data_IF_762705063082
#
_entry.id   IF_762705063082
#
_cell.length_a   1.000
_cell.length_b   1.000
_cell.length_c   1.000
_cell.angle_alpha   90.00
_cell.angle_beta   90.00
_cell.angle_gamma   90.00
#
_symmetry.space_group_name_H-M   'P 1'
#
loop_
_entity.id
_entity.type
_entity.pdbx_description
1 polymer ?
2 polymer ?
3 non-polymer ?
4 water ?
#
# COMPACT_ATOMS: atom_id res chain seq x y z
N UNK A 9 1.03 24.07 14.98
CA UNK A 9 0.70 25.19 14.12
C UNK A 9 0.05 24.72 12.82
N UNK A 10 0.21 23.44 12.52
CA UNK A 10 -0.34 22.86 11.30
C UNK A 10 -1.85 22.68 11.38
N UNK A 11 -2.33 22.36 12.58
CA UNK A 11 -3.75 22.09 12.78
C UNK A 11 -4.60 23.36 12.76
N UNK A 12 -3.93 24.51 12.84
CA UNK A 12 -4.63 25.79 12.92
C UNK A 12 -4.98 26.36 11.56
N UNK A 13 -4.21 25.99 10.54
CA UNK A 13 -4.41 26.51 9.19
C UNK A 13 -5.78 26.16 8.62
N UNK A 14 -6.25 26.97 7.68
CA UNK A 14 -7.42 26.62 6.90
C UNK A 14 -6.99 25.69 5.79
N UNK A 15 -7.94 25.06 5.11
CA UNK A 15 -7.62 24.13 4.05
C UNK A 15 -6.95 24.83 2.88
N UNK A 16 -7.36 26.07 2.62
CA UNK A 16 -6.75 26.88 1.56
C UNK A 16 -5.32 27.25 1.93
N UNK A 17 -5.08 27.50 3.22
CA UNK A 17 -3.74 27.82 3.71
C UNK A 17 -2.86 26.58 3.65
N UNK A 18 -3.45 25.42 3.88
CA UNK A 18 -2.73 24.15 3.77
C UNK A 18 -2.27 23.92 2.34
N UNK A 19 -3.18 24.14 1.40
CA UNK A 19 -2.88 24.00 -0.03
C UNK A 19 -1.75 24.93 -0.44
N UNK A 20 -1.86 26.20 -0.04
CA UNK A 20 -0.86 27.20 -0.39
C UNK A 20 0.51 26.86 0.19
N UNK A 21 0.53 26.37 1.43
CA UNK A 21 1.78 26.01 2.09
C UNK A 21 2.45 24.82 1.41
N UNK A 22 1.63 23.85 0.98
CA UNK A 22 2.14 22.67 0.30
C UNK A 22 2.67 23.00 -1.09
N UNK A 23 1.90 23.79 -1.85
CA UNK A 23 2.30 24.21 -3.17
C UNK A 23 3.60 25.01 -3.15
N UNK A 24 3.76 25.81 -2.10
CA UNK A 24 4.94 26.66 -1.97
C UNK A 24 6.16 25.86 -1.56
N UNK A 25 5.92 24.70 -0.95
CA UNK A 25 7.01 23.86 -0.46
C UNK A 25 7.53 22.91 -1.54
N UNK A 26 6.87 22.93 -2.69
CA UNK A 26 7.20 22.02 -3.79
C UNK A 26 8.66 22.08 -4.20
N UNK A 27 9.31 20.92 -4.27
CA UNK A 27 10.70 20.84 -4.73
C UNK A 27 10.80 21.16 -6.21
N UNK A 28 11.98 21.61 -6.66
CA UNK A 28 12.16 21.92 -8.08
C UNK A 28 12.24 20.68 -8.96
N UNK A 29 12.02 20.86 -10.26
CA UNK A 29 12.22 19.78 -11.21
C UNK A 29 13.67 19.79 -11.69
N UNK A 30 14.43 18.76 -11.30
CA UNK A 30 15.84 18.70 -11.63
C UNK A 30 16.07 18.10 -13.01
N UNK A 31 17.23 18.40 -13.59
CA UNK A 31 17.59 17.86 -14.90
C UNK A 31 18.57 16.71 -14.76
N UNK A 32 18.57 15.81 -15.74
CA UNK A 32 19.54 14.72 -15.80
C UNK A 32 20.88 15.28 -16.29
N UNK A 33 21.97 14.58 -16.01
CA UNK A 33 23.29 15.08 -16.40
C UNK A 33 23.60 14.77 -17.86
N UNK A 34 22.62 14.99 -18.74
CA UNK A 34 22.79 14.78 -20.16
C UNK A 34 23.86 15.69 -20.75
N UNK A 38 22.96 10.32 -25.81
CA UNK A 38 23.40 9.04 -26.37
C UNK A 38 22.50 7.90 -25.90
N UNK A 39 22.13 6.99 -26.82
CA UNK A 39 21.35 5.77 -26.54
C UNK A 39 21.84 5.06 -25.28
N UNK A 40 20.91 4.51 -24.51
CA UNK A 40 21.22 4.06 -23.15
C UNK A 40 21.65 2.58 -23.01
N UNK A 41 22.71 2.36 -22.25
CA UNK A 41 23.09 1.01 -21.81
C UNK A 41 22.50 0.75 -20.42
N UNK A 42 22.76 -0.43 -19.87
CA UNK A 42 22.23 -0.75 -18.55
C UNK A 42 22.90 0.13 -17.51
N UNK A 43 24.23 0.14 -17.50
CA UNK A 43 24.98 0.87 -16.49
C UNK A 43 24.78 2.37 -16.61
N UNK A 44 24.63 2.86 -17.83
CA UNK A 44 24.49 4.29 -18.08
C UNK A 44 23.15 4.83 -17.57
N UNK A 45 22.08 4.11 -17.88
CA UNK A 45 20.75 4.51 -17.43
C UNK A 45 20.66 4.45 -15.90
N UNK A 46 21.23 3.40 -15.31
CA UNK A 46 21.26 3.25 -13.88
C UNK A 46 22.05 4.38 -13.25
N UNK A 47 23.14 4.76 -13.89
CA UNK A 47 23.92 5.90 -13.43
C UNK A 47 23.08 7.16 -13.42
N UNK A 48 22.37 7.39 -14.53
CA UNK A 48 21.53 8.58 -14.66
C UNK A 48 20.41 8.62 -13.62
N UNK A 49 19.73 7.49 -13.45
CA UNK A 49 18.57 7.43 -12.56
C UNK A 49 18.96 7.58 -11.09
N UNK A 50 20.03 6.92 -10.69
CA UNK A 50 20.47 6.98 -9.30
C UNK A 50 21.12 8.33 -8.98
N UNK A 51 21.78 8.93 -9.96
CA UNK A 51 22.35 10.26 -9.78
C UNK A 51 21.23 11.29 -9.61
N UNK A 52 20.20 11.18 -10.42
CA UNK A 52 19.04 12.06 -10.33
C UNK A 52 18.35 11.89 -8.99
N UNK A 53 18.15 10.64 -8.59
CA UNK A 53 17.50 10.32 -7.32
C UNK A 53 18.26 10.91 -6.14
N UNK A 54 19.59 10.83 -6.20
CA UNK A 54 20.44 11.35 -5.13
C UNK A 54 20.29 12.86 -4.96
N UNK A 55 20.25 13.58 -6.06
CA UNK A 55 20.11 15.03 -6.02
C UNK A 55 18.71 15.44 -5.59
N UNK A 56 17.71 14.64 -5.97
CA UNK A 56 16.32 14.89 -5.58
C UNK A 56 16.10 14.68 -4.09
N UNK A 57 16.86 13.76 -3.51
CA UNK A 57 16.74 13.44 -2.09
C UNK A 57 17.06 14.63 -1.20
N UNK A 58 18.04 15.43 -1.62
CA UNK A 58 18.43 16.61 -0.86
C UNK A 58 17.29 17.63 -0.83
N UNK A 59 16.61 17.78 -1.97
CA UNK A 59 15.48 18.69 -2.07
C UNK A 59 14.26 18.14 -1.34
N UNK A 60 14.10 16.82 -1.35
CA UNK A 60 12.98 16.17 -0.67
C UNK A 60 13.03 16.43 0.84
N UNK A 61 14.23 16.33 1.40
CA UNK A 61 14.44 16.53 2.82
C UNK A 61 14.05 17.94 3.25
N UNK A 62 14.43 18.93 2.45
CA UNK A 62 14.06 20.31 2.73
C UNK A 62 12.59 20.57 2.43
N UNK A 63 12.03 19.80 1.51
CA UNK A 63 10.60 19.86 1.24
C UNK A 63 9.82 19.31 2.43
N UNK A 64 10.34 18.25 3.02
CA UNK A 64 9.70 17.60 4.16
C UNK A 64 9.58 18.54 5.35
N UNK A 65 10.62 19.33 5.59
CA UNK A 65 10.63 20.29 6.70
C UNK A 65 9.55 21.34 6.53
N UNK A 66 9.19 21.61 5.29
CA UNK A 66 8.20 22.64 4.99
C UNK A 66 6.79 22.07 4.90
N UNK A 67 6.65 20.78 5.16
CA UNK A 67 5.33 20.16 5.29
C UNK A 67 4.79 20.48 6.69
N UNK A 68 3.62 21.13 6.74
CA UNK A 68 3.01 21.56 8.01
C UNK A 68 2.90 20.45 9.05
N UNK A 69 3.61 20.60 10.16
CA UNK A 69 3.54 19.64 11.24
C UNK A 69 4.71 18.69 11.30
N UNK A 70 5.54 18.70 10.26
CA UNK A 70 6.67 17.77 10.18
C UNK A 70 7.83 18.20 11.08
N UNK A 71 8.02 19.50 11.25
CA UNK A 71 9.08 20.00 12.12
C UNK A 71 8.73 19.79 13.59
N UNK A 72 7.45 19.62 13.87
CA UNK A 72 6.99 19.40 15.24
C UNK A 72 7.42 18.03 15.74
N UNK A 73 7.74 17.15 14.81
CA UNK A 73 8.18 15.80 15.14
C UNK A 73 9.65 15.78 15.56
N UNK A 74 10.01 14.80 16.37
CA UNK A 74 11.40 14.63 16.79
C UNK A 74 12.28 14.28 15.59
N UNK A 75 13.58 14.49 15.72
CA UNK A 75 14.53 14.18 14.66
C UNK A 75 14.47 12.70 14.32
N UNK A 76 14.31 11.88 15.33
CA UNK A 76 14.20 10.43 15.16
C UNK A 76 13.02 10.04 14.27
N UNK A 77 11.86 10.64 14.54
CA UNK A 77 10.66 10.34 13.78
C UNK A 77 10.74 10.86 12.35
N UNK A 78 11.36 12.03 12.18
CA UNK A 78 11.56 12.61 10.86
C UNK A 78 12.41 11.70 9.99
N UNK A 79 13.43 11.11 10.59
CA UNK A 79 14.31 10.18 9.91
C UNK A 79 13.56 8.91 9.49
N UNK A 80 12.79 8.37 10.43
CA UNK A 80 12.03 7.14 10.19
C UNK A 80 11.04 7.30 9.03
N UNK A 81 10.32 8.41 9.03
CA UNK A 81 9.32 8.66 7.99
C UNK A 81 9.95 8.81 6.61
N UNK A 82 11.08 9.50 6.55
CA UNK A 82 11.77 9.72 5.28
C UNK A 82 12.41 8.43 4.77
N UNK A 83 13.04 7.68 5.67
CA UNK A 83 13.66 6.41 5.30
C UNK A 83 12.62 5.43 4.76
N UNK A 84 11.42 5.51 5.30
CA UNK A 84 10.35 4.60 4.92
C UNK A 84 9.69 4.97 3.59
N UNK A 85 9.57 6.27 3.32
CA UNK A 85 8.71 6.73 2.24
C UNK A 85 9.44 7.36 1.05
N UNK A 86 10.76 7.49 1.13
CA UNK A 86 11.51 8.29 0.15
C UNK A 86 11.32 7.83 -1.30
N UNK A 87 11.22 6.52 -1.52
CA UNK A 87 11.04 6.01 -2.87
C UNK A 87 9.61 6.21 -3.35
N UNK A 88 8.65 6.10 -2.43
CA UNK A 88 7.26 6.39 -2.74
C UNK A 88 7.10 7.84 -3.18
N UNK A 89 7.80 8.73 -2.49
CA UNK A 89 7.76 10.16 -2.77
C UNK A 89 8.39 10.47 -4.12
N UNK A 90 9.51 9.82 -4.42
CA UNK A 90 10.15 9.97 -5.73
C UNK A 90 9.23 9.47 -6.83
N UNK A 91 8.56 8.36 -6.58
CA UNK A 91 7.71 7.72 -7.59
C UNK A 91 6.44 8.52 -7.88
N UNK A 92 5.77 8.99 -6.84
CA UNK A 92 4.54 9.77 -7.04
C UNK A 92 4.87 11.10 -7.71
N UNK A 93 6.09 11.59 -7.49
CA UNK A 93 6.55 12.78 -8.17
C UNK A 93 6.78 12.50 -9.63
N UNK A 94 7.44 11.39 -9.92
CA UNK A 94 7.67 10.93 -11.29
C UNK A 94 6.37 10.72 -12.03
N UNK A 95 5.45 10.02 -11.38
CA UNK A 95 4.13 9.74 -11.95
C UNK A 95 3.37 11.02 -12.25
N UNK A 96 3.47 11.99 -11.35
CA UNK A 96 2.82 13.29 -11.54
C UNK A 96 3.42 14.06 -12.71
N UNK A 97 4.74 14.01 -12.84
CA UNK A 97 5.42 14.72 -13.93
C UNK A 97 5.10 14.12 -15.29
N UNK A 98 4.78 12.83 -15.31
CA UNK A 98 4.57 12.11 -16.55
C UNK A 98 3.12 12.13 -17.03
N UNK A 99 2.27 12.87 -16.32
CA UNK A 99 0.84 12.92 -16.64
C UNK A 99 0.56 13.45 -18.03
N UNK A 100 1.26 14.51 -18.43
CA UNK A 100 1.04 15.09 -19.75
C UNK A 100 1.92 14.41 -20.81
N UNK A 101 2.49 13.27 -20.45
CA UNK A 101 3.30 12.48 -21.37
C UNK A 101 2.89 11.01 -21.32
N UNK A 102 1.73 10.68 -21.89
CA UNK A 102 1.20 9.31 -21.85
C UNK A 102 2.12 8.31 -22.56
N UNK A 103 2.35 7.16 -21.92
CA UNK A 103 3.22 6.13 -22.46
C UNK A 103 4.68 6.44 -22.21
N UNK A 104 4.94 7.53 -21.49
CA UNK A 104 6.31 7.95 -21.21
C UNK A 104 6.50 8.33 -19.75
N UNK A 105 7.73 8.20 -19.27
CA UNK A 105 8.08 8.59 -17.90
C UNK A 105 9.05 9.77 -17.90
N UNK A 106 8.62 10.88 -17.32
CA UNK A 106 9.44 12.08 -17.27
C UNK A 106 10.28 12.12 -16.00
N UNK A 107 11.42 11.43 -16.02
CA UNK A 107 12.35 11.46 -14.90
C UNK A 107 12.93 12.87 -14.78
N UNK A 108 13.22 13.46 -15.94
CA UNK A 108 13.72 14.82 -16.03
C UNK A 108 13.28 15.39 -17.37
N UNK A 109 13.20 16.73 -17.48
CA UNK A 109 12.80 17.34 -18.76
C UNK A 109 13.69 16.92 -19.92
N UNK A 110 14.94 16.59 -19.63
CA UNK A 110 15.87 16.10 -20.65
C UNK A 110 16.05 14.59 -20.56
N UNK A 111 15.17 13.93 -19.83
CA UNK A 111 15.21 12.48 -19.69
C UNK A 111 13.80 11.90 -19.68
N UNK A 112 13.23 11.73 -20.87
CA UNK A 112 11.88 11.21 -21.03
C UNK A 112 11.94 9.82 -21.64
N UNK A 113 11.57 8.80 -20.85
CA UNK A 113 11.73 7.41 -21.27
C UNK A 113 10.40 6.71 -21.51
N UNK A 114 10.41 5.69 -22.36
CA UNK A 114 9.23 4.86 -22.58
C UNK A 114 9.50 3.40 -22.21
N UNK A 115 8.56 2.53 -22.52
CA UNK A 115 8.62 1.12 -22.13
C UNK A 115 9.82 0.39 -22.74
N UNK A 116 10.09 0.66 -24.01
CA UNK A 116 11.20 0.02 -24.72
C UNK A 116 12.55 0.27 -24.07
N UNK A 117 12.73 1.49 -23.58
CA UNK A 117 13.98 1.89 -22.95
C UNK A 117 14.11 1.26 -21.56
N UNK A 118 13.00 0.80 -21.02
CA UNK A 118 13.00 0.13 -19.73
C UNK A 118 13.63 -1.25 -19.80
N UNK A 119 13.74 -1.77 -21.02
CA UNK A 119 14.34 -3.08 -21.23
C UNK A 119 15.86 -3.03 -21.16
N UNK A 120 16.41 -1.83 -21.08
CA UNK A 120 17.85 -1.65 -20.91
C UNK A 120 18.32 -2.26 -19.60
N UNK A 121 17.43 -2.23 -18.60
CA UNK A 121 17.71 -2.80 -17.29
C UNK A 121 16.73 -3.94 -17.01
N UNK A 122 17.27 -5.10 -16.61
CA UNK A 122 16.43 -6.25 -16.30
C UNK A 122 15.63 -6.01 -15.02
N UNK A 123 14.33 -6.30 -15.09
CA UNK A 123 13.45 -6.11 -13.94
C UNK A 123 12.87 -4.71 -13.87
N UNK A 124 13.45 -3.79 -14.65
CA UNK A 124 12.99 -2.41 -14.67
C UNK A 124 11.74 -2.27 -15.53
N UNK A 125 11.53 -3.25 -16.40
CA UNK A 125 10.40 -3.26 -17.32
C UNK A 125 9.07 -3.35 -16.56
N UNK A 126 9.05 -4.19 -15.53
CA UNK A 126 7.84 -4.39 -14.72
C UNK A 126 7.50 -3.12 -13.95
N UNK A 127 8.51 -2.49 -13.35
CA UNK A 127 8.33 -1.28 -12.59
C UNK A 127 7.88 -0.13 -13.49
N UNK A 128 8.42 -0.09 -14.70
CA UNK A 128 8.04 0.90 -15.69
C UNK A 128 6.54 0.84 -15.98
N UNK A 129 6.03 -0.36 -16.22
CA UNK A 129 4.61 -0.55 -16.52
C UNK A 129 3.71 -0.09 -15.38
N UNK A 130 4.10 -0.44 -14.15
CA UNK A 130 3.32 -0.06 -12.98
C UNK A 130 3.30 1.45 -12.82
N UNK A 131 4.44 2.09 -13.09
CA UNK A 131 4.54 3.55 -13.03
C UNK A 131 3.70 4.19 -14.14
N UNK A 132 3.76 3.62 -15.33
CA UNK A 132 2.97 4.11 -16.46
C UNK A 132 1.48 3.95 -16.18
N UNK A 133 1.11 2.82 -15.57
CA UNK A 133 -0.28 2.56 -15.23
C UNK A 133 -0.80 3.55 -14.19
N UNK A 134 0.08 3.92 -13.26
CA UNK A 134 -0.28 4.87 -12.22
C UNK A 134 -0.48 6.26 -12.83
N UNK A 135 0.37 6.60 -13.79
CA UNK A 135 0.30 7.91 -14.44
C UNK A 135 -0.97 8.04 -15.27
N UNK A 136 -1.35 6.97 -15.96
CA UNK A 136 -2.57 6.98 -16.77
C UNK A 136 -3.79 7.03 -15.86
N UNK A 137 -3.65 6.47 -14.67
CA UNK A 137 -4.73 6.48 -13.69
C UNK A 137 -4.99 7.90 -13.19
N UNK A 138 -3.91 8.62 -12.88
CA UNK A 138 -4.01 10.02 -12.48
C UNK A 138 -4.58 10.85 -13.62
N UNK A 139 -4.15 10.55 -14.84
CA UNK A 139 -4.63 11.24 -16.03
C UNK A 139 -6.12 11.01 -16.23
N UNK A 140 -6.55 9.78 -16.02
CA UNK A 140 -7.95 9.41 -16.15
C UNK A 140 -8.81 10.15 -15.13
N UNK A 141 -8.31 10.25 -13.91
CA UNK A 141 -9.04 10.91 -12.83
C UNK A 141 -8.91 12.43 -12.90
N UNK A 142 -8.08 12.90 -13.83
CA UNK A 142 -7.77 14.32 -13.95
C UNK A 142 -7.28 14.89 -12.62
N UNK A 143 -6.24 14.28 -12.08
CA UNK A 143 -5.66 14.69 -10.81
C UNK A 143 -5.15 16.12 -10.87
N UNK A 144 -5.51 16.91 -9.87
CA UNK A 144 -5.08 18.30 -9.78
C UNK A 144 -3.80 18.41 -8.98
N UNK A 145 -3.04 19.48 -9.23
CA UNK A 145 -1.79 19.72 -8.52
C UNK A 145 -2.00 19.89 -7.04
N UNK A 146 -3.14 20.49 -6.67
CA UNK A 146 -3.48 20.69 -5.28
C UNK A 146 -3.76 19.37 -4.58
N UNK A 147 -4.30 18.41 -5.34
CA UNK A 147 -4.58 17.08 -4.80
C UNK A 147 -3.29 16.28 -4.71
N UNK A 148 -2.39 16.49 -5.67
CA UNK A 148 -1.11 15.79 -5.70
C UNK A 148 -0.25 16.09 -4.48
N UNK A 149 -0.11 17.37 -4.15
CA UNK A 149 0.72 17.78 -3.03
C UNK A 149 0.14 17.28 -1.71
N UNK A 150 -1.17 17.08 -1.67
CA UNK A 150 -1.82 16.51 -0.50
C UNK A 150 -1.47 15.03 -0.37
N UNK A 151 -1.57 14.30 -1.47
CA UNK A 151 -1.27 12.87 -1.49
C UNK A 151 0.19 12.58 -1.16
N UNK A 152 1.09 13.42 -1.64
CA UNK A 152 2.52 13.21 -1.42
C UNK A 152 2.89 13.43 0.04
N UNK A 153 2.27 14.42 0.68
CA UNK A 153 2.49 14.69 2.09
C UNK A 153 1.88 13.61 2.96
N UNK A 154 0.78 13.03 2.48
CA UNK A 154 0.14 11.91 3.17
C UNK A 154 1.07 10.72 3.23
N UNK A 155 1.70 10.40 2.09
CA UNK A 155 2.68 9.33 2.02
C UNK A 155 3.81 9.53 3.02
N UNK A 156 4.32 10.75 3.09
CA UNK A 156 5.41 11.09 4.01
C UNK A 156 5.04 10.81 5.46
N UNK A 157 3.82 11.13 5.85
CA UNK A 157 3.39 11.02 7.23
C UNK A 157 2.80 9.64 7.57
N UNK A 158 2.25 8.97 6.57
CA UNK A 158 1.56 7.71 6.81
C UNK A 158 2.46 6.48 6.73
N UNK A 159 3.24 6.38 5.66
CA UNK A 159 3.96 5.16 5.32
C UNK A 159 4.73 4.51 6.48
N UNK A 160 5.30 5.32 7.37
CA UNK A 160 6.08 4.79 8.46
C UNK A 160 5.46 4.98 9.84
N UNK A 161 4.20 5.39 9.87
CA UNK A 161 3.55 5.73 11.13
C UNK A 161 3.22 4.49 11.98
N UNK A 162 3.19 3.32 11.35
CA UNK A 162 2.87 2.09 12.07
C UNK A 162 4.11 1.22 12.25
N UNK A 163 5.28 1.86 12.25
CA UNK A 163 6.54 1.19 12.51
C UNK A 163 7.43 2.02 13.42
N UNK A 175 2.44 9.46 17.58
CA UNK A 175 1.59 9.01 16.49
C UNK A 175 0.29 9.78 16.44
N UNK A 176 -0.05 10.43 17.54
CA UNK A 176 -1.29 11.18 17.65
C UNK A 176 -1.28 12.45 16.81
N UNK A 177 -0.17 13.18 16.86
CA UNK A 177 -0.03 14.41 16.09
C UNK A 177 -0.05 14.11 14.59
N UNK A 178 0.70 13.08 14.20
CA UNK A 178 0.75 12.67 12.79
C UNK A 178 -0.63 12.32 12.27
N UNK A 179 -1.38 11.55 13.06
CA UNK A 179 -2.74 11.18 12.70
C UNK A 179 -3.65 12.41 12.65
N UNK A 180 -3.34 13.39 13.48
CA UNK A 180 -4.10 14.64 13.50
C UNK A 180 -3.79 15.46 12.25
N UNK A 181 -2.53 15.46 11.83
CA UNK A 181 -2.13 16.15 10.61
C UNK A 181 -2.69 15.42 9.40
N UNK A 182 -2.69 14.09 9.46
CA UNK A 182 -3.26 13.26 8.39
C UNK A 182 -4.74 13.57 8.21
N UNK A 183 -5.46 13.73 9.32
CA UNK A 183 -6.87 14.11 9.26
C UNK A 183 -7.05 15.48 8.64
N UNK A 184 -6.11 16.38 8.97
CA UNK A 184 -6.15 17.74 8.45
C UNK A 184 -6.03 17.75 6.93
N UNK A 185 -5.13 16.92 6.42
CA UNK A 185 -4.92 16.81 4.97
C UNK A 185 -6.15 16.18 4.31
N UNK A 186 -6.79 15.26 5.01
CA UNK A 186 -8.03 14.66 4.53
C UNK A 186 -9.12 15.72 4.37
N UNK A 187 -9.23 16.59 5.36
CA UNK A 187 -10.17 17.71 5.28
C UNK A 187 -9.84 18.61 4.10
N UNK A 188 -8.54 18.78 3.85
CA UNK A 188 -8.06 19.63 2.77
C UNK A 188 -8.43 19.04 1.41
N UNK A 189 -8.34 17.72 1.29
CA UNK A 189 -8.70 17.03 0.05
C UNK A 189 -10.17 17.20 -0.28
N UNK A 190 -11.03 16.91 0.69
CA UNK A 190 -12.47 17.05 0.53
C UNK A 190 -12.85 18.47 0.17
N UNK A 191 -12.20 19.43 0.82
CA UNK A 191 -12.42 20.85 0.55
C UNK A 191 -12.14 21.19 -0.91
N UNK A 192 -11.03 20.66 -1.43
CA UNK A 192 -10.66 20.86 -2.83
C UNK A 192 -11.71 20.27 -3.77
N UNK A 193 -12.28 19.13 -3.38
CA UNK A 193 -13.27 18.46 -4.20
C UNK A 193 -14.63 19.17 -4.11
N UNK A 194 -14.94 19.71 -2.93
CA UNK A 194 -16.17 20.44 -2.73
C UNK A 194 -16.19 21.73 -3.55
N UNK A 195 -15.01 22.34 -3.70
CA UNK A 195 -14.89 23.55 -4.51
C UNK A 195 -15.01 23.23 -6.00
N UNK A 196 -14.51 22.05 -6.39
CA UNK A 196 -14.52 21.64 -7.79
C UNK A 196 -15.94 21.39 -8.29
N UNK A 197 -16.90 21.30 -7.38
CA UNK A 197 -18.29 21.14 -7.73
C UNK A 197 -18.82 19.73 -7.50
N UNK A 198 -17.97 18.88 -6.92
CA UNK A 198 -18.36 17.50 -6.65
C UNK A 198 -19.42 17.43 -5.56
N UNK A 199 -20.37 16.51 -5.72
CA UNK A 199 -21.38 16.26 -4.70
C UNK A 199 -20.75 15.47 -3.56
N UNK A 200 -21.47 15.35 -2.45
CA UNK A 200 -20.97 14.63 -1.28
C UNK A 200 -20.57 13.20 -1.62
N UNK A 201 -21.41 12.53 -2.41
CA UNK A 201 -21.13 11.16 -2.83
C UNK A 201 -19.88 11.08 -3.69
N UNK A 202 -19.74 12.04 -4.59
CA UNK A 202 -18.61 12.14 -5.45
C UNK A 202 -17.33 12.41 -4.71
N UNK A 203 -17.44 13.20 -3.68
CA UNK A 203 -16.33 13.54 -2.86
C UNK A 203 -15.72 12.36 -2.10
N UNK A 204 -16.55 11.55 -1.46
CA UNK A 204 -16.08 10.36 -0.77
C UNK A 204 -15.50 9.38 -1.72
N UNK A 205 -16.15 9.22 -2.84
CA UNK A 205 -15.72 8.28 -3.81
C UNK A 205 -14.36 8.62 -4.38
N UNK A 206 -14.12 9.87 -4.69
CA UNK A 206 -12.85 10.31 -5.26
C UNK A 206 -11.74 10.25 -4.21
N UNK A 207 -12.08 10.59 -2.97
CA UNK A 207 -11.15 10.47 -1.86
C UNK A 207 -10.67 9.04 -1.72
N UNK A 208 -11.60 8.09 -1.82
CA UNK A 208 -11.27 6.68 -1.74
C UNK A 208 -10.41 6.25 -2.92
N UNK A 209 -10.76 6.70 -4.11
CA UNK A 209 -10.02 6.37 -5.32
C UNK A 209 -8.57 6.84 -5.25
N UNK A 210 -8.37 8.03 -4.70
CA UNK A 210 -7.02 8.61 -4.58
C UNK A 210 -6.17 7.83 -3.59
N UNK A 211 -6.75 7.51 -2.43
CA UNK A 211 -6.00 6.86 -1.36
C UNK A 211 -5.70 5.40 -1.64
N UNK A 212 -6.51 4.78 -2.49
CA UNK A 212 -6.28 3.38 -2.87
C UNK A 212 -5.09 3.25 -3.80
N UNK A 213 -4.80 4.32 -4.54
CA UNK A 213 -3.63 4.36 -5.42
C UNK A 213 -2.34 4.37 -4.60
N UNK A 214 -2.43 4.91 -3.39
CA UNK A 214 -1.29 4.93 -2.48
C UNK A 214 -0.81 3.52 -2.15
N UNK A 215 -1.73 2.57 -2.18
CA UNK A 215 -1.40 1.17 -1.97
C UNK A 215 -0.55 0.62 -3.11
N UNK A 216 -0.84 1.07 -4.32
CA UNK A 216 -0.09 0.63 -5.49
C UNK A 216 1.29 1.30 -5.50
N UNK A 217 1.34 2.54 -5.04
CA UNK A 217 2.60 3.28 -4.94
C UNK A 217 3.51 2.60 -3.92
N UNK A 218 2.93 2.15 -2.81
CA UNK A 218 3.68 1.38 -1.81
C UNK A 218 4.24 0.10 -2.44
N UNK A 219 3.42 -0.56 -3.25
CA UNK A 219 3.82 -1.79 -3.91
C UNK A 219 4.99 -1.57 -4.85
N UNK A 220 4.91 -0.51 -5.66
CA UNK A 220 5.98 -0.18 -6.60
C UNK A 220 7.28 0.14 -5.87
N UNK A 221 7.16 0.84 -4.76
CA UNK A 221 8.33 1.19 -3.95
C UNK A 221 9.05 -0.05 -3.43
N UNK A 222 8.29 -0.98 -2.88
CA UNK A 222 8.84 -2.23 -2.38
C UNK A 222 9.51 -3.05 -3.49
N UNK A 223 8.89 -3.03 -4.66
CA UNK A 223 9.46 -3.70 -5.83
C UNK A 223 10.72 -2.97 -6.30
N UNK A 224 10.68 -1.64 -6.26
CA UNK A 224 11.82 -0.83 -6.64
C UNK A 224 12.95 -0.94 -5.65
N UNK A 225 12.61 -1.04 -4.38
CA UNK A 225 13.60 -1.15 -3.31
C UNK A 225 14.39 -2.45 -3.43
N UNK A 226 13.68 -3.54 -3.70
CA UNK A 226 14.30 -4.85 -3.87
C UNK A 226 15.25 -4.87 -5.06
N UNK A 227 14.84 -4.20 -6.14
CA UNK A 227 15.65 -4.13 -7.35
C UNK A 227 16.90 -3.29 -7.10
N UNK A 228 16.76 -2.24 -6.31
CA UNK A 228 17.88 -1.36 -5.98
C UNK A 228 18.89 -2.10 -5.10
N UNK A 229 18.37 -2.97 -4.24
CA UNK A 229 19.23 -3.78 -3.38
C UNK A 229 20.04 -4.78 -4.19
N UNK A 230 19.43 -5.33 -5.24
CA UNK A 230 20.10 -6.31 -6.08
C UNK A 230 21.12 -5.65 -7.00
N UNK A 231 20.78 -4.47 -7.52
CA UNK A 231 21.70 -3.70 -8.35
C UNK A 231 22.89 -3.26 -7.51
N UNK A 232 22.64 -3.03 -6.22
CA UNK A 232 23.71 -2.73 -5.27
C UNK A 232 24.63 -3.93 -5.11
N UNK A 233 24.04 -5.10 -4.92
CA UNK A 233 24.79 -6.34 -4.74
C UNK A 233 25.65 -6.67 -5.95
N UNK A 234 25.08 -6.46 -7.14
CA UNK A 234 25.78 -6.79 -8.39
C UNK A 234 26.88 -5.80 -8.71
N UNK A 235 26.94 -4.71 -7.95
CA UNK A 235 27.95 -3.67 -8.11
C UNK A 235 27.97 -3.11 -9.53
N UNK A 236 26.78 -2.96 -10.11
CA UNK A 236 26.64 -2.44 -11.47
C UNK A 236 27.16 -1.01 -11.57
N UNK A 237 26.69 -0.17 -10.65
CA UNK A 237 27.14 1.22 -10.56
C UNK A 237 27.20 1.63 -9.09
N UNK A 238 28.29 2.31 -8.69
CA UNK A 238 28.41 2.77 -7.31
C UNK A 238 27.30 3.73 -6.91
N UNK A 239 26.63 3.43 -5.80
CA UNK A 239 25.57 4.27 -5.28
C UNK A 239 26.13 5.28 -4.28
N UNK A 240 25.51 6.46 -4.21
CA UNK A 240 25.95 7.48 -3.26
C UNK A 240 25.74 7.00 -1.83
N UNK A 241 26.51 7.57 -0.90
CA UNK A 241 26.41 7.20 0.50
C UNK A 241 25.01 7.45 1.05
N UNK A 242 24.41 8.57 0.63
CA UNK A 242 23.06 8.91 1.05
C UNK A 242 22.04 7.89 0.55
N UNK A 243 22.13 7.57 -0.74
CA UNK A 243 21.19 6.64 -1.36
C UNK A 243 21.33 5.24 -0.75
N UNK A 244 22.55 4.91 -0.34
CA UNK A 244 22.81 3.62 0.30
C UNK A 244 22.23 3.57 1.71
N UNK A 245 22.33 4.67 2.43
CA UNK A 245 21.80 4.74 3.79
C UNK A 245 20.28 4.72 3.80
N UNK A 246 19.67 5.32 2.78
CA UNK A 246 18.21 5.27 2.63
C UNK A 246 17.78 3.86 2.25
N UNK A 247 18.66 3.15 1.55
CA UNK A 247 18.39 1.79 1.11
C UNK A 247 18.57 0.79 2.24
N UNK A 248 19.62 0.97 3.04
CA UNK A 248 19.92 0.07 4.15
C UNK A 248 18.84 0.11 5.22
N UNK A 249 18.10 1.21 5.28
CA UNK A 249 17.03 1.36 6.27
C UNK A 249 15.91 0.35 6.03
N UNK A 250 15.77 -0.09 4.79
CA UNK A 250 14.77 -1.10 4.43
C UNK A 250 15.37 -2.50 4.48
N UNK A 251 16.58 -2.60 5.01
CA UNK A 251 17.29 -3.88 5.14
C UNK A 251 17.48 -4.55 3.78
N UNK B 9 -25.23 -6.97 -11.10
CA UNK B 9 -26.13 -7.20 -9.99
C UNK B 9 -25.59 -6.58 -8.69
N UNK B 10 -24.28 -6.43 -8.64
CA UNK B 10 -23.62 -5.85 -7.46
C UNK B 10 -23.92 -4.36 -7.32
N UNK B 11 -24.27 -3.74 -8.44
CA UNK B 11 -24.55 -2.30 -8.46
C UNK B 11 -25.95 -2.00 -7.92
N UNK B 12 -26.78 -3.04 -7.85
CA UNK B 12 -28.18 -2.86 -7.46
C UNK B 12 -28.39 -2.93 -5.95
N UNK B 13 -27.51 -3.64 -5.26
CA UNK B 13 -27.64 -3.86 -3.83
C UNK B 13 -27.50 -2.56 -3.04
N UNK B 14 -28.31 -2.43 -1.98
CA UNK B 14 -28.22 -1.28 -1.09
C UNK B 14 -27.01 -1.44 -0.19
N UNK B 15 -26.74 -0.43 0.63
CA UNK B 15 -25.62 -0.47 1.56
C UNK B 15 -25.80 -1.57 2.58
N UNK B 16 -27.01 -1.67 3.14
CA UNK B 16 -27.33 -2.71 4.11
C UNK B 16 -27.27 -4.10 3.47
N UNK B 17 -27.70 -4.18 2.21
CA UNK B 17 -27.67 -5.44 1.47
C UNK B 17 -26.22 -5.83 1.14
N UNK B 18 -25.39 -4.84 0.88
CA UNK B 18 -23.97 -5.07 0.62
C UNK B 18 -23.30 -5.65 1.85
N UNK B 19 -23.56 -5.05 3.01
CA UNK B 19 -23.02 -5.51 4.28
C UNK B 19 -23.44 -6.94 4.57
N UNK B 20 -24.74 -7.20 4.45
CA UNK B 20 -25.29 -8.52 4.71
C UNK B 20 -24.64 -9.60 3.85
N UNK B 21 -24.53 -9.32 2.55
CA UNK B 21 -23.92 -10.26 1.61
C UNK B 21 -22.47 -10.55 1.98
N UNK B 22 -21.74 -9.51 2.38
CA UNK B 22 -20.33 -9.67 2.77
C UNK B 22 -20.19 -10.44 4.07
N UNK B 23 -21.04 -10.13 5.04
CA UNK B 23 -21.02 -10.82 6.33
C UNK B 23 -21.38 -12.30 6.16
N UNK B 24 -22.34 -12.57 5.29
CA UNK B 24 -22.80 -13.93 5.06
C UNK B 24 -21.75 -14.75 4.31
N UNK B 25 -20.89 -14.06 3.57
CA UNK B 25 -19.87 -14.72 2.76
C UNK B 25 -18.60 -15.02 3.55
N UNK B 26 -18.57 -14.57 4.80
CA UNK B 26 -17.38 -14.71 5.64
C UNK B 26 -16.89 -16.15 5.75
N UNK B 27 -15.59 -16.36 5.54
CA UNK B 27 -14.97 -17.69 5.69
C UNK B 27 -14.89 -18.09 7.15
N UNK B 28 -14.77 -19.39 7.42
CA UNK B 28 -14.67 -19.86 8.81
C UNK B 28 -13.30 -19.60 9.41
N UNK B 29 -13.22 -19.62 10.74
CA UNK B 29 -11.94 -19.54 11.43
C UNK B 29 -11.40 -20.95 11.63
N UNK B 30 -10.37 -21.29 10.86
CA UNK B 30 -9.81 -22.64 10.88
C UNK B 30 -8.90 -22.86 12.08
N UNK B 31 -8.67 -24.13 12.40
CA UNK B 31 -7.79 -24.50 13.51
C UNK B 31 -6.42 -24.92 13.01
N UNK B 32 -5.42 -24.77 13.88
CA UNK B 32 -4.06 -25.21 13.57
C UNK B 32 -3.85 -26.64 14.02
N UNK B 33 -2.73 -27.22 13.59
CA UNK B 33 -2.34 -28.56 14.04
C UNK B 33 -1.42 -28.44 15.24
N UNK B 34 -1.54 -27.32 15.95
CA UNK B 34 -0.65 -27.02 17.07
C UNK B 34 -0.90 -27.90 18.29
N UNK B 35 0.16 -28.51 18.79
CA UNK B 35 0.11 -29.29 20.01
C UNK B 35 1.01 -28.67 21.06
N UNK B 36 0.41 -28.09 22.12
CA UNK B 36 1.14 -27.39 23.16
C UNK B 36 1.97 -28.30 24.07
N UNK B 37 1.85 -29.61 23.87
CA UNK B 37 2.64 -30.56 24.66
C UNK B 37 4.02 -30.77 24.04
N UNK B 38 4.50 -29.72 23.36
CA UNK B 38 5.82 -29.72 22.74
C UNK B 38 6.20 -28.30 22.35
N UNK B 39 7.39 -27.84 22.79
CA UNK B 39 7.83 -26.47 22.51
C UNK B 39 8.12 -26.25 21.03
N UNK B 41 10.16 -24.40 18.11
CA UNK B 41 11.18 -24.37 17.07
C UNK B 41 10.74 -23.54 15.87
N UNK B 42 11.69 -23.20 15.01
CA UNK B 42 11.40 -22.35 13.86
C UNK B 42 10.80 -23.14 12.70
N UNK B 43 11.35 -24.32 12.44
CA UNK B 43 10.91 -25.15 11.32
C UNK B 43 9.48 -25.65 11.51
N UNK B 44 9.17 -26.07 12.74
CA UNK B 44 7.85 -26.61 13.03
C UNK B 44 6.79 -25.51 13.06
N UNK B 45 7.16 -24.34 13.59
CA UNK B 45 6.25 -23.21 13.65
C UNK B 45 5.92 -22.72 12.25
N UNK B 46 6.93 -22.69 11.38
CA UNK B 46 6.74 -22.29 10.00
C UNK B 46 5.80 -23.27 9.29
N UNK B 47 5.94 -24.55 9.64
CA UNK B 47 5.08 -25.59 9.08
C UNK B 47 3.63 -25.39 9.44
N UNK B 48 3.39 -25.02 10.71
CA UNK B 48 2.02 -24.80 11.18
C UNK B 48 1.35 -23.63 10.49
N UNK B 49 2.10 -22.55 10.29
CA UNK B 49 1.56 -21.34 9.69
C UNK B 49 1.27 -21.53 8.21
N UNK B 50 2.19 -22.17 7.50
CA UNK B 50 2.04 -22.40 6.06
C UNK B 50 0.94 -23.42 5.78
N UNK B 51 0.81 -24.41 6.67
CA UNK B 51 -0.26 -25.39 6.56
C UNK B 51 -1.62 -24.74 6.77
N UNK B 52 -1.69 -23.84 7.74
CA UNK B 52 -2.91 -23.11 8.02
C UNK B 52 -3.30 -22.21 6.86
N UNK B 53 -2.31 -21.48 6.35
CA UNK B 53 -2.54 -20.56 5.23
C UNK B 53 -3.03 -21.30 3.99
N UNK B 54 -2.52 -22.51 3.78
CA UNK B 54 -2.90 -23.31 2.63
C UNK B 54 -4.36 -23.75 2.70
N UNK B 55 -4.79 -24.18 3.89
CA UNK B 55 -6.18 -24.61 4.06
C UNK B 55 -7.12 -23.40 4.03
N UNK B 56 -6.62 -22.25 4.47
CA UNK B 56 -7.40 -21.01 4.41
C UNK B 56 -7.58 -20.53 2.97
N UNK B 57 -6.57 -20.78 2.14
CA UNK B 57 -6.59 -20.36 0.74
C UNK B 57 -7.79 -20.94 0.01
N UNK B 58 -8.13 -22.19 0.33
CA UNK B 58 -9.26 -22.86 -0.30
C UNK B 58 -10.57 -22.15 0.02
N UNK B 59 -10.70 -21.71 1.28
CA UNK B 59 -11.90 -21.01 1.71
C UNK B 59 -11.94 -19.59 1.17
N UNK B 60 -10.78 -18.97 1.02
CA UNK B 60 -10.69 -17.62 0.48
C UNK B 60 -11.17 -17.57 -0.96
N UNK B 61 -10.76 -18.56 -1.74
CA UNK B 61 -11.13 -18.66 -3.15
C UNK B 61 -12.65 -18.71 -3.30
N UNK B 62 -13.29 -19.52 -2.46
CA UNK B 62 -14.75 -19.64 -2.50
C UNK B 62 -15.44 -18.45 -1.86
N UNK B 63 -14.71 -17.73 -1.01
CA UNK B 63 -15.22 -16.48 -0.44
C UNK B 63 -15.23 -15.39 -1.49
N UNK B 64 -14.17 -15.35 -2.30
CA UNK B 64 -14.03 -14.35 -3.35
C UNK B 64 -15.18 -14.41 -4.34
N UNK B 65 -15.64 -15.63 -4.64
CA UNK B 65 -16.76 -15.83 -5.54
C UNK B 65 -18.04 -15.18 -5.02
N UNK B 66 -18.14 -15.04 -3.70
CA UNK B 66 -19.34 -14.50 -3.08
C UNK B 66 -19.26 -12.99 -2.89
N UNK B 67 -18.08 -12.42 -3.14
CA UNK B 67 -17.93 -10.97 -3.11
C UNK B 67 -18.60 -10.36 -4.33
N UNK B 68 -19.59 -9.48 -4.10
CA UNK B 68 -20.40 -8.85 -5.15
C UNK B 68 -19.58 -8.23 -6.28
N UNK B 69 -19.74 -8.75 -7.49
CA UNK B 69 -19.06 -8.22 -8.65
C UNK B 69 -17.88 -9.06 -9.12
N UNK B 70 -17.41 -9.96 -8.25
CA UNK B 70 -16.22 -10.75 -8.55
C UNK B 70 -16.50 -11.82 -9.61
N UNK B 71 -17.72 -12.37 -9.59
CA UNK B 71 -18.10 -13.40 -10.56
C UNK B 71 -18.34 -12.82 -11.94
N UNK B 72 -18.54 -11.50 -12.01
CA UNK B 72 -18.76 -10.82 -13.28
C UNK B 72 -17.45 -10.66 -14.04
N UNK B 73 -16.34 -10.98 -13.37
CA UNK B 73 -15.03 -10.86 -13.98
C UNK B 73 -14.64 -12.14 -14.71
N UNK B 74 -13.70 -12.02 -15.65
CA UNK B 74 -13.21 -13.19 -16.36
C UNK B 74 -12.35 -14.04 -15.42
N UNK B 75 -12.16 -15.30 -15.82
CA UNK B 75 -11.43 -16.27 -15.02
C UNK B 75 -9.98 -15.85 -14.86
N UNK B 76 -9.40 -15.30 -15.92
CA UNK B 76 -8.03 -14.79 -15.89
C UNK B 76 -7.88 -13.61 -14.92
N UNK B 77 -8.88 -12.73 -14.90
CA UNK B 77 -8.84 -11.57 -14.02
C UNK B 77 -9.05 -11.96 -12.55
N UNK B 78 -9.87 -12.99 -12.33
CA UNK B 78 -10.08 -13.50 -10.98
C UNK B 78 -8.81 -14.11 -10.43
N UNK B 79 -8.11 -14.86 -11.28
CA UNK B 79 -6.83 -15.46 -10.92
C UNK B 79 -5.82 -14.39 -10.56
N UNK B 80 -5.76 -13.34 -11.37
CA UNK B 80 -4.82 -12.24 -11.16
C UNK B 80 -5.04 -11.51 -9.84
N UNK B 81 -6.30 -11.21 -9.54
CA UNK B 81 -6.63 -10.49 -8.31
C UNK B 81 -6.28 -11.29 -7.06
N UNK B 82 -6.58 -12.58 -7.08
CA UNK B 82 -6.30 -13.45 -5.94
C UNK B 82 -4.79 -13.65 -5.76
N UNK B 83 -4.08 -13.84 -6.86
CA UNK B 83 -2.62 -14.01 -6.81
C UNK B 83 -1.94 -12.80 -6.19
N UNK B 84 -2.51 -11.63 -6.43
CA UNK B 84 -1.93 -10.38 -5.97
C UNK B 84 -2.28 -10.07 -4.52
N UNK B 85 -3.46 -10.48 -4.09
CA UNK B 85 -3.98 -10.01 -2.81
C UNK B 85 -4.16 -11.10 -1.74
N UNK B 86 -3.80 -12.34 -2.06
CA UNK B 86 -4.07 -13.46 -1.15
C UNK B 86 -3.41 -13.30 0.22
N UNK B 87 -2.18 -12.81 0.24
CA UNK B 87 -1.46 -12.64 1.49
C UNK B 87 -2.01 -11.43 2.26
N UNK B 88 -2.40 -10.39 1.54
CA UNK B 88 -3.03 -9.22 2.14
C UNK B 88 -4.31 -9.61 2.85
N UNK B 89 -5.11 -10.43 2.19
CA UNK B 89 -6.39 -10.88 2.73
C UNK B 89 -6.20 -11.77 3.96
N UNK B 90 -5.19 -12.64 3.91
CA UNK B 90 -4.85 -13.47 5.05
C UNK B 90 -4.41 -12.62 6.24
N UNK B 91 -3.65 -11.56 5.95
CA UNK B 91 -3.09 -10.71 7.00
C UNK B 91 -4.14 -9.84 7.69
N UNK B 92 -5.05 -9.27 6.91
CA UNK B 92 -6.08 -8.41 7.50
C UNK B 92 -7.08 -9.26 8.29
N UNK B 93 -7.23 -10.52 7.89
CA UNK B 93 -8.07 -11.45 8.62
C UNK B 93 -7.43 -11.80 9.95
N UNK B 94 -6.12 -12.07 9.92
CA UNK B 94 -5.36 -12.36 11.12
C UNK B 94 -5.39 -11.18 12.08
N UNK B 95 -5.16 -9.99 11.55
CA UNK B 95 -5.16 -8.77 12.33
C UNK B 95 -6.53 -8.53 12.98
N UNK B 96 -7.59 -8.80 12.23
CA UNK B 96 -8.95 -8.67 12.73
C UNK B 96 -9.24 -9.67 13.86
N UNK B 97 -8.72 -10.89 13.71
CA UNK B 97 -8.88 -11.91 14.73
C UNK B 97 -8.15 -11.55 16.02
N UNK B 98 -7.10 -10.74 15.90
CA UNK B 98 -6.20 -10.47 17.03
C UNK B 98 -6.52 -9.17 17.78
N UNK B 99 -7.58 -8.48 17.36
CA UNK B 99 -7.96 -7.22 18.00
C UNK B 99 -8.22 -7.32 19.50
N UNK B 100 -8.93 -8.38 19.90
CA UNK B 100 -9.27 -8.57 21.31
C UNK B 100 -8.09 -9.10 22.12
N UNK B 101 -6.96 -9.36 21.46
CA UNK B 101 -5.81 -9.93 22.12
C UNK B 101 -4.57 -9.06 21.96
N UNK B 102 -4.44 -8.04 22.82
CA UNK B 102 -3.32 -7.08 22.77
C UNK B 102 -1.95 -7.74 22.90
N UNK B 103 -1.04 -7.40 22.00
CA UNK B 103 0.30 -7.94 22.02
C UNK B 103 0.37 -9.38 21.53
N UNK B 104 -0.72 -9.87 20.98
CA UNK B 104 -0.78 -11.26 20.52
C UNK B 104 -1.41 -11.38 19.13
N UNK B 105 -1.01 -12.42 18.41
CA UNK B 105 -1.57 -12.71 17.10
C UNK B 105 -2.35 -14.02 17.13
N UNK B 106 -3.65 -13.94 16.85
CA UNK B 106 -4.50 -15.12 16.86
C UNK B 106 -4.56 -15.74 15.46
N UNK B 107 -3.56 -16.55 15.15
CA UNK B 107 -3.53 -17.27 13.87
C UNK B 107 -4.66 -18.29 13.83
N UNK B 108 -4.90 -18.92 14.97
CA UNK B 108 -5.97 -19.89 15.14
C UNK B 108 -6.40 -19.88 16.61
N UNK B 109 -7.65 -20.28 16.89
CA UNK B 109 -8.14 -20.30 18.28
C UNK B 109 -7.23 -21.12 19.21
N UNK B 110 -6.54 -22.10 18.66
CA UNK B 110 -5.59 -22.89 19.44
C UNK B 110 -4.15 -22.45 19.19
N UNK B 111 -3.98 -21.36 18.45
CA UNK B 111 -2.64 -20.85 18.14
C UNK B 111 -2.57 -19.34 18.37
N UNK B 112 -2.21 -18.94 19.58
CA UNK B 112 -2.09 -17.54 19.95
C UNK B 112 -0.66 -17.22 20.35
N UNK B 113 0.01 -16.37 19.58
CA UNK B 113 1.46 -16.20 19.72
C UNK B 113 1.91 -14.82 20.19
N UNK B 114 2.94 -14.80 21.03
CA UNK B 114 3.66 -13.57 21.36
C UNK B 114 4.62 -13.23 20.23
N UNK B 115 5.21 -12.04 20.27
CA UNK B 115 6.30 -11.73 19.35
C UNK B 115 7.53 -12.51 19.79
N UNK B 116 7.52 -12.94 21.05
CA UNK B 116 8.56 -13.80 21.60
C UNK B 116 8.77 -15.04 20.75
N UNK B 117 7.68 -15.77 20.52
CA UNK B 117 7.71 -16.99 19.73
C UNK B 117 7.96 -16.67 18.25
N UNK B 121 11.10 -17.56 14.26
CA UNK B 121 11.73 -17.67 12.95
C UNK B 121 12.59 -16.43 12.64
N UNK B 122 13.42 -16.53 11.61
CA UNK B 122 14.30 -15.44 11.23
C UNK B 122 13.59 -14.44 10.32
N UNK B 123 13.64 -13.16 10.70
CA UNK B 123 13.02 -12.11 9.91
C UNK B 123 11.53 -11.98 10.13
N UNK B 124 10.94 -13.01 10.74
CA UNK B 124 9.51 -13.02 11.02
C UNK B 124 9.15 -12.04 12.13
N UNK B 125 10.13 -11.68 12.94
CA UNK B 125 9.94 -10.78 14.06
C UNK B 125 9.45 -9.40 13.59
N UNK B 126 10.03 -8.92 12.49
CA UNK B 126 9.66 -7.63 11.94
C UNK B 126 8.21 -7.62 11.47
N UNK B 127 7.83 -8.65 10.71
CA UNK B 127 6.47 -8.78 10.21
C UNK B 127 5.48 -8.92 11.37
N UNK B 128 5.89 -9.60 12.43
CA UNK B 128 5.05 -9.73 13.60
C UNK B 128 4.72 -8.44 14.26
N UNK B 129 5.71 -7.59 14.46
CA UNK B 129 5.49 -6.28 15.06
C UNK B 129 4.61 -5.40 14.19
N UNK B 130 4.75 -5.53 12.87
CA UNK B 130 3.92 -4.77 11.94
C UNK B 130 2.47 -5.26 11.99
N UNK B 131 2.30 -6.56 12.13
CA UNK B 131 0.96 -7.14 12.26
C UNK B 131 0.33 -6.75 13.60
N UNK B 132 1.15 -6.73 14.65
CA UNK B 132 0.69 -6.33 15.98
C UNK B 132 0.29 -4.86 15.99
N UNK B 133 1.10 -4.01 15.36
CA UNK B 133 0.83 -2.58 15.27
C UNK B 133 -0.45 -2.32 14.48
N UNK B 134 -0.69 -3.14 13.47
CA UNK B 134 -1.90 -3.03 12.66
C UNK B 134 -3.13 -3.39 13.49
N UNK B 135 -2.99 -4.44 14.29
CA UNK B 135 -4.07 -4.89 15.16
C UNK B 135 -4.37 -3.85 16.24
N UNK B 136 -3.31 -3.25 16.78
CA UNK B 136 -3.44 -2.20 17.78
C UNK B 136 -4.16 -0.98 17.20
N UNK B 137 -3.87 -0.70 15.93
CA UNK B 137 -4.50 0.42 15.24
C UNK B 137 -6.01 0.19 15.08
N UNK B 138 -6.38 -1.02 14.67
CA UNK B 138 -7.78 -1.39 14.55
C UNK B 138 -8.48 -1.33 15.89
N UNK B 139 -7.78 -1.74 16.93
CA UNK B 139 -8.32 -1.70 18.30
C UNK B 139 -8.53 -0.26 18.74
N UNK B 140 -7.60 0.61 18.44
CA UNK B 140 -7.73 2.01 18.71
C UNK B 140 -8.87 2.65 17.97
N UNK B 141 -9.06 2.34 16.72
CA UNK B 141 -10.14 2.89 15.94
C UNK B 141 -11.45 2.18 16.23
N UNK B 142 -11.39 1.17 17.08
CA UNK B 142 -12.52 0.34 17.34
C UNK B 142 -13.20 -0.16 16.07
N UNK B 143 -12.45 -0.74 15.15
CA UNK B 143 -12.98 -1.17 13.87
C UNK B 143 -14.12 -2.15 14.03
N UNK B 144 -15.17 -1.96 13.26
CA UNK B 144 -16.36 -2.79 13.31
C UNK B 144 -16.30 -3.90 12.28
N UNK B 145 -17.02 -4.99 12.54
CA UNK B 145 -17.04 -6.13 11.64
C UNK B 145 -17.60 -5.77 10.26
N UNK B 146 -18.56 -4.85 10.25
CA UNK B 146 -19.16 -4.38 9.01
C UNK B 146 -18.13 -3.61 8.17
N UNK B 147 -17.22 -2.91 8.86
CA UNK B 147 -16.17 -2.17 8.20
C UNK B 147 -15.06 -3.09 7.72
N UNK B 148 -14.79 -4.13 8.51
CA UNK B 148 -13.74 -5.09 8.19
C UNK B 148 -13.99 -5.83 6.88
N UNK B 149 -15.21 -6.34 6.71
CA UNK B 149 -15.56 -7.09 5.52
C UNK B 149 -15.55 -6.21 4.28
N UNK B 150 -15.81 -4.91 4.47
CA UNK B 150 -15.74 -3.94 3.38
C UNK B 150 -14.29 -3.75 2.95
N UNK B 151 -13.40 -3.57 3.93
CA UNK B 151 -11.98 -3.36 3.66
C UNK B 151 -11.35 -4.57 2.98
N UNK B 152 -11.73 -5.76 3.42
CA UNK B 152 -11.17 -6.99 2.88
C UNK B 152 -11.58 -7.19 1.42
N UNK B 153 -12.82 -6.83 1.11
CA UNK B 153 -13.31 -6.93 -0.26
C UNK B 153 -12.64 -5.88 -1.15
N UNK B 154 -12.36 -4.72 -0.58
CA UNK B 154 -11.66 -3.66 -1.30
C UNK B 154 -10.26 -4.13 -1.70
N UNK B 155 -9.57 -4.78 -0.77
CA UNK B 155 -8.24 -5.32 -1.03
C UNK B 155 -8.24 -6.30 -2.21
N UNK B 156 -9.24 -7.17 -2.24
CA UNK B 156 -9.38 -8.15 -3.31
C UNK B 156 -9.51 -7.49 -4.68
N UNK B 157 -10.31 -6.42 -4.73
CA UNK B 157 -10.62 -5.77 -6.00
C UNK B 157 -9.61 -4.72 -6.42
N UNK B 158 -8.89 -4.16 -5.45
CA UNK B 158 -8.02 -3.02 -5.71
C UNK B 158 -6.54 -3.38 -5.90
N UNK B 159 -6.06 -4.38 -5.17
CA UNK B 159 -4.62 -4.66 -5.11
C UNK B 159 -4.00 -4.98 -6.46
N UNK B 160 -4.74 -5.66 -7.33
CA UNK B 160 -4.20 -6.05 -8.63
C UNK B 160 -4.90 -5.38 -9.80
N UNK B 161 -5.65 -4.32 -9.53
CA UNK B 161 -6.46 -3.66 -10.55
C UNK B 161 -5.61 -2.78 -11.47
N UNK B 162 -4.37 -2.49 -11.05
CA UNK B 162 -3.50 -1.60 -11.81
C UNK B 162 -2.25 -2.29 -12.36
N UNK B 163 -2.24 -3.61 -12.32
CA UNK B 163 -1.07 -4.37 -12.73
C UNK B 163 -1.18 -4.81 -14.19
N UNK B 173 -12.87 -1.02 -19.43
CA UNK B 173 -14.09 -1.82 -19.49
C UNK B 173 -14.18 -2.77 -18.30
N UNK B 174 -13.20 -3.67 -18.19
CA UNK B 174 -13.13 -4.59 -17.06
C UNK B 174 -12.74 -3.86 -15.79
N UNK B 175 -11.84 -2.89 -15.93
CA UNK B 175 -11.41 -2.07 -14.81
C UNK B 175 -12.50 -1.09 -14.40
N UNK B 176 -13.35 -0.74 -15.37
CA UNK B 176 -14.44 0.19 -15.12
C UNK B 176 -15.50 -0.42 -14.20
N UNK B 177 -15.74 -1.71 -14.37
CA UNK B 177 -16.71 -2.43 -13.53
C UNK B 177 -16.18 -2.57 -12.10
N UNK B 178 -14.89 -2.86 -11.98
CA UNK B 178 -14.25 -3.03 -10.68
C UNK B 178 -14.28 -1.73 -9.88
N UNK B 179 -13.98 -0.62 -10.55
CA UNK B 179 -14.00 0.69 -9.91
C UNK B 179 -15.42 1.06 -9.49
N UNK B 180 -16.39 0.59 -10.26
CA UNK B 180 -17.80 0.83 -9.95
C UNK B 180 -18.19 0.10 -8.67
N UNK B 181 -17.71 -1.13 -8.52
CA UNK B 181 -17.96 -1.92 -7.32
C UNK B 181 -17.20 -1.32 -6.14
N UNK B 182 -15.98 -0.86 -6.39
CA UNK B 182 -15.17 -0.21 -5.37
C UNK B 182 -15.86 1.04 -4.85
N UNK B 183 -16.46 1.81 -5.75
CA UNK B 183 -17.21 3.00 -5.37
C UNK B 183 -18.41 2.62 -4.52
N UNK B 184 -19.04 1.49 -4.84
CA UNK B 184 -20.20 1.00 -4.10
C UNK B 184 -19.82 0.61 -2.67
N UNK B 185 -18.63 0.03 -2.51
CA UNK B 185 -18.15 -0.35 -1.19
C UNK B 185 -17.76 0.89 -0.41
N UNK B 186 -17.32 1.93 -1.12
CA UNK B 186 -17.06 3.23 -0.50
C UNK B 186 -18.36 3.84 0.00
N UNK B 187 -19.41 3.75 -0.81
CA UNK B 187 -20.75 4.18 -0.42
C UNK B 187 -21.17 3.48 0.87
N UNK B 188 -20.92 2.18 0.91
CA UNK B 188 -21.31 1.34 2.03
C UNK B 188 -20.61 1.74 3.32
N UNK B 189 -19.31 2.00 3.23
CA UNK B 189 -18.52 2.41 4.39
C UNK B 189 -19.01 3.72 4.98
N UNK B 190 -19.30 4.68 4.11
CA UNK B 190 -19.82 5.97 4.54
C UNK B 190 -21.20 5.81 5.20
N UNK B 191 -22.02 4.95 4.63
CA UNK B 191 -23.35 4.67 5.18
C UNK B 191 -23.27 4.09 6.58
N UNK B 192 -22.28 3.22 6.80
CA UNK B 192 -22.06 2.61 8.11
C UNK B 192 -21.65 3.65 9.14
N UNK B 193 -20.76 4.54 8.75
CA UNK B 193 -20.24 5.56 9.65
C UNK B 193 -21.30 6.62 9.97
N UNK B 194 -22.18 6.87 8.99
CA UNK B 194 -23.28 7.81 9.19
C UNK B 194 -24.27 7.27 10.22
N UNK B 195 -24.48 5.95 10.19
CA UNK B 195 -25.36 5.30 11.15
C UNK B 195 -24.75 5.30 12.56
N UNK B 196 -23.42 5.25 12.61
CA UNK B 196 -22.71 5.23 13.89
C UNK B 196 -22.75 6.58 14.58
N UNK B 197 -23.30 7.59 13.90
CA UNK B 197 -23.46 8.91 14.48
C UNK B 197 -22.36 9.88 14.12
N UNK B 198 -21.43 9.44 13.27
CA UNK B 198 -20.31 10.29 12.88
C UNK B 198 -20.76 11.45 11.99
N UNK B 199 -20.21 12.62 12.23
CA UNK B 199 -20.47 13.78 11.39
C UNK B 199 -19.80 13.60 10.03
N UNK B 200 -20.17 14.42 9.06
CA UNK B 200 -19.61 14.34 7.71
C UNK B 200 -18.09 14.42 7.72
N UNK B 201 -17.54 15.30 8.56
CA UNK B 201 -16.09 15.44 8.67
C UNK B 201 -15.48 14.17 9.27
N UNK B 202 -16.15 13.61 10.28
CA UNK B 202 -15.67 12.39 10.93
C UNK B 202 -15.74 11.20 9.99
N UNK B 203 -16.71 11.20 9.08
CA UNK B 203 -16.87 10.11 8.13
C UNK B 203 -15.72 10.08 7.13
N UNK B 204 -15.38 11.25 6.60
CA UNK B 204 -14.29 11.38 5.64
C UNK B 204 -12.95 10.99 6.27
N UNK B 205 -12.76 11.46 7.51
CA UNK B 205 -11.52 11.19 8.23
C UNK B 205 -11.35 9.70 8.51
N UNK B 206 -12.41 9.07 9.04
CA UNK B 206 -12.36 7.64 9.35
C UNK B 206 -12.18 6.81 8.09
N UNK B 207 -12.84 7.22 7.02
CA UNK B 207 -12.70 6.56 5.73
C UNK B 207 -11.26 6.59 5.26
N UNK B 208 -10.62 7.75 5.40
CA UNK B 208 -9.23 7.93 5.02
C UNK B 208 -8.32 7.09 5.89
N UNK B 209 -8.56 7.12 7.20
CA UNK B 209 -7.77 6.36 8.16
C UNK B 209 -7.78 4.87 7.86
N UNK B 210 -8.93 4.35 7.46
CA UNK B 210 -9.07 2.93 7.15
C UNK B 210 -8.34 2.56 5.88
N UNK B 211 -8.46 3.39 4.85
CA UNK B 211 -7.87 3.09 3.56
C UNK B 211 -6.35 3.29 3.56
N UNK B 212 -5.86 4.15 4.44
CA UNK B 212 -4.42 4.36 4.56
C UNK B 212 -3.76 3.14 5.19
N UNK B 213 -4.50 2.44 6.03
CA UNK B 213 -4.02 1.21 6.67
C UNK B 213 -3.75 0.14 5.62
N UNK B 214 -4.54 0.15 4.55
CA UNK B 214 -4.38 -0.81 3.46
C UNK B 214 -3.02 -0.69 2.78
N UNK B 215 -2.43 0.51 2.86
CA UNK B 215 -1.08 0.72 2.34
C UNK B 215 -0.06 -0.06 3.17
N UNK B 216 -0.29 -0.11 4.48
CA UNK B 216 0.59 -0.83 5.39
C UNK B 216 0.41 -2.34 5.23
N UNK B 217 -0.82 -2.76 4.94
CA UNK B 217 -1.13 -4.16 4.71
C UNK B 217 -0.42 -4.63 3.44
N UNK B 218 -0.42 -3.77 2.43
CA UNK B 218 0.33 -4.06 1.20
C UNK B 218 1.82 -4.20 1.51
N UNK B 219 2.32 -3.32 2.35
CA UNK B 219 3.73 -3.33 2.74
C UNK B 219 4.09 -4.63 3.45
N UNK B 220 3.24 -5.04 4.38
CA UNK B 220 3.45 -6.28 5.13
C UNK B 220 3.40 -7.49 4.18
N UNK B 221 2.50 -7.44 3.22
CA UNK B 221 2.36 -8.52 2.24
C UNK B 221 3.61 -8.65 1.37
N UNK B 222 4.12 -7.50 0.91
CA UNK B 222 5.35 -7.48 0.13
C UNK B 222 6.51 -8.08 0.90
N UNK B 223 6.65 -7.67 2.15
CA UNK B 223 7.68 -8.20 3.03
C UNK B 223 7.49 -9.69 3.29
N UNK B 224 6.24 -10.09 3.49
CA UNK B 224 5.90 -11.47 3.73
C UNK B 224 6.18 -12.34 2.51
N UNK B 225 5.92 -11.79 1.33
CA UNK B 225 6.14 -12.51 0.08
C UNK B 225 7.63 -12.75 -0.17
N UNK B 226 8.45 -11.77 0.19
CA UNK B 226 9.90 -11.89 0.07
C UNK B 226 10.43 -12.99 0.98
N UNK B 227 9.94 -13.02 2.20
CA UNK B 227 10.37 -14.00 3.19
C UNK B 227 9.88 -15.40 2.83
N UNK B 228 8.73 -15.46 2.19
CA UNK B 228 8.14 -16.74 1.78
C UNK B 228 8.97 -17.37 0.66
N UNK B 229 9.47 -16.54 -0.25
CA UNK B 229 10.32 -17.00 -1.33
C UNK B 229 11.67 -17.49 -0.81
N UNK B 230 12.24 -16.76 0.14
CA UNK B 230 13.53 -17.12 0.72
C UNK B 230 13.43 -18.41 1.52
N UNK B 231 12.29 -18.60 2.18
CA UNK B 231 12.03 -19.82 2.93
C UNK B 231 11.84 -21.00 1.98
N UNK B 232 11.32 -20.71 0.80
CA UNK B 232 11.15 -21.72 -0.25
C UNK B 232 12.49 -22.21 -0.77
N UNK B 233 13.37 -21.26 -1.11
CA UNK B 233 14.69 -21.59 -1.62
C UNK B 233 15.53 -22.31 -0.57
N UNK B 234 15.24 -22.01 0.70
CA UNK B 234 15.93 -22.66 1.80
C UNK B 234 15.44 -24.09 1.98
N UNK B 235 14.21 -24.34 1.51
CA UNK B 235 13.59 -25.66 1.59
C UNK B 235 13.61 -26.21 3.02
N UNK B 236 13.27 -25.35 3.98
CA UNK B 236 13.29 -25.73 5.38
C UNK B 236 12.17 -26.72 5.72
N UNK B 238 8.75 -26.10 3.68
CA UNK B 238 7.63 -27.05 3.64
C UNK B 238 6.34 -26.39 3.15
N UNK B 239 6.25 -26.13 1.85
CA UNK B 239 5.10 -25.45 1.28
C UNK B 239 4.29 -26.34 0.36
N UNK B 240 2.98 -26.14 0.35
CA UNK B 240 2.07 -26.90 -0.50
C UNK B 240 2.19 -26.44 -1.95
N UNK B 241 1.56 -27.19 -2.86
CA UNK B 241 1.63 -26.87 -4.28
C UNK B 241 0.90 -25.57 -4.61
N UNK B 242 -0.26 -25.37 -3.98
CA UNK B 242 -1.03 -24.15 -4.20
C UNK B 242 -0.27 -22.93 -3.69
N UNK B 243 0.31 -23.07 -2.49
CA UNK B 243 1.05 -21.98 -1.86
C UNK B 243 2.27 -21.59 -2.69
N UNK B 244 2.84 -22.57 -3.39
CA UNK B 244 3.98 -22.31 -4.26
C UNK B 244 3.55 -21.60 -5.54
N UNK B 245 2.44 -22.03 -6.12
CA UNK B 245 1.93 -21.40 -7.34
C UNK B 245 1.52 -19.96 -7.08
N UNK B 246 0.98 -19.70 -5.90
CA UNK B 246 0.63 -18.33 -5.50
C UNK B 246 1.90 -17.51 -5.32
N UNK B 247 2.98 -18.16 -4.91
CA UNK B 247 4.24 -17.50 -4.64
C UNK B 247 4.99 -17.15 -5.93
N UNK B 248 4.94 -18.06 -6.91
CA UNK B 248 5.63 -17.86 -8.17
C UNK B 248 4.99 -16.75 -9.02
N UNK B 249 3.79 -16.35 -8.63
CA UNK B 249 3.05 -15.33 -9.39
C UNK B 249 3.49 -13.92 -9.04
N UNK B 250 4.33 -13.81 -8.01
CA UNK B 250 4.79 -12.50 -7.54
C UNK B 250 6.22 -12.20 -7.95
N UNK C 3 24.44 9.16 10.40
CA UNK C 3 23.64 9.19 9.17
C UNK C 3 23.71 10.55 8.49
N UNK C 4 23.74 10.53 7.16
CA UNK C 4 23.72 11.75 6.37
C UNK C 4 22.36 12.43 6.49
N UNK C 5 21.31 11.61 6.62
CA UNK C 5 19.95 12.10 6.77
C UNK C 5 19.81 12.98 8.00
N UNK C 6 20.56 12.66 9.04
CA UNK C 6 20.59 13.48 10.25
C UNK C 6 21.10 14.89 9.94
N UNK C 7 22.19 14.97 9.17
CA UNK C 7 22.82 16.24 8.87
C UNK C 7 21.93 17.12 7.99
N UNK C 8 21.35 16.51 6.96
CA UNK C 8 20.52 17.25 6.00
C UNK C 8 19.21 17.73 6.61
N UNK C 9 18.73 17.00 7.62
CA UNK C 9 17.50 17.35 8.29
C UNK C 9 17.69 18.49 9.29
N UNK C 10 18.89 18.61 9.83
CA UNK C 10 19.20 19.64 10.81
C UNK C 10 19.58 20.96 10.14
N UNK C 11 20.03 20.89 8.90
CA UNK C 11 20.46 22.08 8.17
C UNK C 11 19.39 22.56 7.20
N UNK D 3 -2.75 -25.62 -13.14
CA UNK D 3 -2.76 -24.47 -12.24
C UNK D 3 -3.90 -24.59 -11.24
N UNK D 4 -3.57 -24.78 -9.97
CA UNK D 4 -4.54 -25.09 -8.93
C UNK D 4 -5.57 -23.99 -8.72
N UNK D 5 -5.10 -22.75 -8.55
CA UNK D 5 -5.98 -21.61 -8.35
C UNK D 5 -6.95 -21.47 -9.52
N UNK D 6 -6.43 -21.74 -10.71
CA UNK D 6 -7.23 -21.73 -11.92
C UNK D 6 -8.39 -22.71 -11.83
N UNK D 7 -8.10 -23.90 -11.32
CA UNK D 7 -9.08 -24.97 -11.25
C UNK D 7 -10.08 -24.79 -10.10
N UNK D 8 -9.59 -24.39 -8.93
CA UNK D 8 -10.44 -24.22 -7.76
C UNK D 8 -11.46 -23.12 -7.95
N UNK D 9 -11.11 -22.14 -8.78
CA UNK D 9 -12.03 -21.05 -9.11
C UNK D 9 -13.16 -21.56 -10.02
N UNK D 10 -12.88 -22.60 -10.77
CA UNK D 10 -13.91 -23.23 -11.61
C UNK D 10 -14.86 -24.06 -10.75
N UNK D 11 -14.29 -25.04 -10.06
CA UNK D 11 -15.08 -25.89 -9.16
C UNK D 11 -15.41 -25.16 -7.86
#
# INVERSE_FOLDING_TARGET
>A
IKRSKKNSLALSLTADQMVSALLDAEPPILYSEYDPTRPFSEASMMGLLTNLADRELVHMINWAKRVPGFVDLTLHDQVHLLECAWLEILMIGLVWRSMEHPGKLLFAPNLLLDRNQGKCVEGMVEIFDMLLATSSRFRMMNLQGEEFVCLKSIILLNSGVYTFLSSTLKSLEEKDHIHRVLDKITDTLIHLMAKAGLTLQQQHQRLAQLLLILSHIRHMSNKGMEHLYSMKCKNVVPLSDLLLEMLDAHRLHAPTS
>B
IKRSKKNSLALSLTADQMVSALLDAEPPILYSEYDPTRPFSEASMMGLLTNLADRELVHMINWAKRVPGFVDLTLHDQVHLLECAWLEILMIGLVWRSMEHPGKLLFAPNLLLDRNQGKCVEGMVEIFDMLLATSSRFRMMNLQGEEFVCLKSIILLNSGVYTFLSSTLKSLEEKDHIHRVLDKITDTLIHLMAKAGLTLQQQHQRLAQLLLILSHIRHMSNKGMEHLYSMKCKNVVPLSDLLLEMLDAHRLHAPTS
>C
KHKILHRLLQDSSS
>D
KHKILHRLLQDSSS
#
